data_IF_200860065665
#
_entry.id   IF_200860065665
#
_cell.length_a   1.000
_cell.length_b   1.000
_cell.length_c   1.000
_cell.angle_alpha   90.00
_cell.angle_beta   90.00
_cell.angle_gamma   90.00
#
_symmetry.space_group_name_H-M   'P 1'
#
loop_
_entity.id
_entity.type
_entity.pdbx_description
1 polymer ?
#
# COMPACT_ATOMS: atom_id res chain seq x y z
N UNK A 1 -11.96 50.56 -21.25
CA UNK A 1 -10.87 50.41 -19.68
C UNK A 1 -11.55 49.87 -18.30
N UNK A 2 -13.03 49.65 -18.26
CA UNK A 2 -13.69 48.83 -17.25
C UNK A 2 -13.58 47.83 -17.33
N UNK A 3 -13.85 46.81 -18.75
CA UNK A 3 -14.51 45.40 -19.43
C UNK A 3 -13.07 44.34 -18.81
N UNK A 4 -11.68 44.93 -19.53
CA UNK A 4 -10.80 44.25 -19.44
C UNK A 4 -10.44 44.07 -17.59
N UNK A 5 -10.46 44.94 -17.08
CA UNK A 5 -10.01 45.02 -15.36
C UNK A 5 -10.76 43.94 -14.65
N UNK A 6 -12.20 43.79 -15.14
CA UNK A 6 -13.37 42.60 -14.50
C UNK A 6 -12.72 41.08 -15.07
N UNK A 7 -12.21 40.98 -16.84
CA UNK A 7 -12.19 39.42 -17.33
C UNK A 7 -10.59 39.10 -16.55
N UNK A 8 -9.83 40.25 -16.06
CA UNK A 8 -8.34 39.93 -15.77
C UNK A 8 -9.05 39.63 -14.01
N UNK A 9 -9.98 39.85 -13.14
CA UNK A 9 -10.16 39.59 -11.71
C UNK A 9 -10.59 38.26 -12.30
N UNK A 10 -12.07 37.85 -12.87
CA UNK A 10 -12.50 36.86 -13.38
C UNK A 10 -11.72 35.35 -13.64
N UNK A 11 -10.37 36.06 -14.19
CA UNK A 11 -9.53 35.00 -14.58
C UNK A 11 -8.52 34.40 -13.54
N UNK A 12 -8.17 35.17 -12.82
CA UNK A 12 -7.66 34.99 -11.39
C UNK A 12 -8.34 34.39 -10.35
N UNK A 13 -9.41 34.78 -9.89
CA UNK A 13 -10.52 33.92 -9.50
C UNK A 13 -10.83 32.67 -9.84
N UNK A 14 -10.50 32.61 -11.32
CA UNK A 14 -11.30 30.94 -11.47
C UNK A 14 -9.55 29.79 -11.32
N UNK A 15 -8.58 30.89 -11.66
CA UNK A 15 -7.15 30.33 -10.98
C UNK A 15 -7.01 29.97 -9.65
N UNK A 16 -7.28 31.11 -9.41
CA UNK A 16 -7.53 30.64 -7.82
C UNK A 16 -8.39 29.14 -7.21
N UNK A 17 -9.73 29.33 -7.76
CA UNK A 17 -10.46 28.29 -7.40
C UNK A 17 -10.26 26.77 -8.17
N UNK A 18 -9.29 26.64 -9.30
CA UNK A 18 -8.58 25.69 -9.63
C UNK A 18 -7.45 25.08 -8.77
N UNK A 19 -6.32 26.01 -7.98
CA UNK A 19 -5.93 25.79 -7.12
C UNK A 19 -5.74 25.20 -5.80
N UNK A 20 -7.50 25.70 -5.24
CA UNK A 20 -8.08 25.21 -3.96
C UNK A 20 -8.56 24.01 -4.01
N UNK A 21 -9.17 23.73 -5.04
CA UNK A 21 -9.58 22.14 -5.20
C UNK A 21 -8.95 21.13 -5.39
N UNK A 22 -7.69 21.17 -5.82
CA UNK A 22 -6.42 20.03 -5.72
C UNK A 22 -6.05 19.74 -4.44
N UNK A 23 -6.66 19.69 -3.21
CA UNK A 23 -6.31 19.48 -1.99
C UNK A 23 -7.79 18.79 -1.60
N UNK A 24 -8.26 17.81 -2.20
CA UNK A 24 -9.74 17.04 -1.71
C UNK A 24 -8.65 16.09 -0.49
N UNK A 25 -9.39 16.75 0.94
CA UNK A 25 -9.00 15.62 2.17
C UNK A 25 -9.57 14.19 1.25
N UNK A 26 -9.72 13.29 1.63
CA UNK A 26 -9.85 11.85 1.56
C UNK A 26 -11.52 12.07 1.85
N UNK A 27 -12.39 12.26 0.54
CA UNK A 27 -13.65 12.37 0.60
C UNK A 27 -14.12 10.94 1.24
N UNK A 28 -14.79 10.99 2.50
CA UNK A 28 -15.10 9.96 2.86
C UNK A 28 -16.13 9.06 2.25
N UNK A 29 -15.86 8.22 1.71
CA UNK A 29 -16.62 7.25 1.04
C UNK A 29 -18.16 7.48 1.33
N UNK A 30 -18.85 7.71 0.25
CA UNK A 30 -20.18 8.03 -0.30
C UNK A 30 -20.93 6.32 0.41
N UNK A 31 -21.54 6.67 1.16
CA UNK A 31 -22.40 4.80 1.49
C UNK A 31 -23.31 4.57 0.28
N UNK A 32 -22.55 4.41 -0.30
CA UNK A 32 -22.90 2.93 -1.28
C UNK A 32 -23.14 1.62 -0.58
N UNK A 33 -23.89 1.13 -1.00
CA UNK A 33 -24.68 -0.34 -0.21
C UNK A 33 -24.16 -1.03 0.28
N UNK A 34 -23.15 -1.70 1.47
CA UNK A 34 -22.31 -2.70 1.51
C UNK A 34 -22.16 -3.71 0.85
N UNK A 35 -23.03 -4.59 0.03
CA UNK A 35 -23.40 -5.35 -0.78
C UNK A 35 -22.95 -5.12 -2.22
N UNK A 36 -22.89 -4.04 -2.57
CA UNK A 36 -22.64 -3.22 -3.25
C UNK A 36 -21.18 -3.29 -3.98
N UNK A 37 -20.87 -3.06 -3.36
CA UNK A 37 -19.01 -3.14 -3.08
C UNK A 37 -18.49 -4.31 -3.20
N UNK A 38 -19.07 -5.25 -2.94
CA UNK A 38 -18.30 -6.60 -3.66
C UNK A 38 -18.63 -7.19 -4.34
N UNK A 39 -20.08 -6.43 -5.29
CA UNK A 39 -20.66 -6.55 -6.70
C UNK A 39 -19.68 -5.94 -6.99
N UNK A 40 -18.57 -4.96 -7.04
CA UNK A 40 -17.82 -4.35 -7.75
C UNK A 40 -16.85 -5.06 -8.89
N UNK A 41 -16.89 -4.76 -9.97
CA UNK A 41 -16.32 -4.79 -11.25
C UNK A 41 -14.81 -5.40 -10.65
N UNK A 42 -13.85 -6.02 -10.89
CA UNK A 42 -12.89 -6.58 -10.35
C UNK A 42 -12.92 -7.54 -9.44
N UNK A 43 -13.15 -7.55 -8.57
CA UNK A 43 -13.10 -8.89 -7.49
C UNK A 43 -13.54 -10.21 -7.28
N UNK A 44 -12.42 -11.21 -7.91
CA UNK A 44 -12.69 -12.43 -8.25
C UNK A 44 -13.79 -13.27 -7.46
N UNK A 45 -14.89 -13.21 -6.29
CA UNK A 45 -15.56 -13.49 -5.73
C UNK A 45 -16.71 -13.82 -6.95
N UNK A 46 -16.92 -12.92 -7.35
CA UNK A 46 -18.06 -13.07 -8.59
C UNK A 46 -18.18 -14.09 -9.17
N UNK A 47 -17.40 -14.61 -9.68
CA UNK A 47 -16.83 -15.76 -10.60
C UNK A 47 -16.87 -16.98 -10.12
N UNK A 48 -16.24 -17.12 -8.96
CA UNK A 48 -16.38 -18.39 -7.74
C UNK A 48 -18.03 -18.82 -7.31
N UNK A 49 -18.60 -17.48 -6.69
CA UNK A 49 -20.12 -17.12 -6.28
C UNK A 49 -20.91 -17.71 -7.66
N UNK A 50 -20.54 -17.60 -8.63
CA UNK A 50 -21.27 -17.91 -9.85
C UNK A 50 -21.10 -19.65 -10.03
N UNK A 51 -19.74 -20.14 -10.18
CA UNK A 51 -19.61 -21.41 -10.29
C UNK A 51 -19.86 -22.22 -9.02
N UNK A 52 -19.95 -21.67 -7.68
CA UNK A 52 -20.59 -22.30 -6.56
C UNK A 52 -21.71 -22.96 -6.74
N UNK A 53 -22.06 -22.04 -7.03
CA UNK A 53 -24.19 -21.78 -7.13
C UNK A 53 -24.29 -22.92 -8.04
N UNK A 54 -23.58 -22.71 -9.49
CA UNK A 54 -24.24 -23.80 -10.51
C UNK A 54 -23.60 -25.33 -9.85
N UNK A 55 -22.36 -25.30 -9.58
CA UNK A 55 -22.40 -26.51 -8.53
C UNK A 55 -23.45 -26.89 -7.95
N UNK A 56 -23.72 -26.46 -7.14
CA UNK A 56 -24.92 -26.88 -6.17
C UNK A 56 -25.85 -27.25 -6.90
N UNK A 57 -26.12 -26.69 -8.00
CA UNK A 57 -27.48 -26.86 -8.78
C UNK A 57 -27.23 -28.25 -9.93
N UNK A 58 -25.84 -28.41 -10.00
CA UNK A 58 -25.75 -29.95 -10.91
C UNK A 58 -25.20 -30.68 -9.78
N UNK A 59 -24.96 -30.62 -8.42
CA UNK A 59 -24.91 -31.87 -7.66
C UNK A 59 -26.14 -32.25 -7.00
N UNK A 60 -26.81 -31.25 -7.15
CA UNK A 60 -28.72 -31.43 -6.53
C UNK A 60 -29.33 -31.88 -7.96
N UNK A 61 -29.13 -31.81 -9.13
CA UNK A 61 -29.78 -32.24 -10.17
C UNK A 61 -29.49 -33.78 -10.70
N UNK A 62 -27.63 -34.31 -10.44
CA UNK A 62 -27.07 -35.12 -10.82
C UNK A 62 -27.74 -36.63 -9.71
N UNK A 63 -27.93 -35.61 -8.07
CA UNK A 63 -28.70 -36.34 -7.04
C UNK A 63 -29.44 -37.14 -7.12
N UNK A 64 -30.60 -36.39 -7.88
CA UNK A 64 -31.77 -36.50 -8.04
C UNK A 64 -32.32 -37.48 -9.17
N UNK A 65 -31.46 -37.39 -10.20
CA UNK A 65 -31.20 -38.64 -11.14
C UNK A 65 -30.57 -39.84 -10.98
N UNK A 66 -29.55 -39.97 -10.18
CA UNK A 66 -28.73 -40.86 -9.27
C UNK A 66 -29.29 -41.90 -8.36
N UNK A 67 -30.33 -41.21 -7.50
CA UNK A 67 -30.89 -42.31 -6.81
C UNK A 67 -32.05 -42.89 -7.17
N UNK A 68 -32.38 -42.77 -8.58
CA UNK A 68 -33.72 -43.23 -8.85
C UNK A 68 -34.71 -43.12 -8.18
N UNK A 69 -34.70 -42.35 -7.47
CA UNK A 69 -36.11 -41.60 -6.73
C UNK A 69 -36.67 -41.41 -8.24
N UNK A 70 -38.17 -41.91 -8.08
CA UNK A 70 -39.09 -40.87 -8.67
C UNK A 70 -39.75 -40.28 -8.52
N UNK A 71 -38.46 -38.91 -8.66
CA UNK A 71 -38.72 -37.67 -7.40
C UNK A 71 -40.16 -36.69 -8.15
N UNK A 72 -40.21 -36.97 -9.22
CA UNK A 72 -41.25 -35.94 -10.29
C UNK A 72 -42.64 -36.56 -9.17
N UNK A 73 -43.17 -37.54 -9.22
CA UNK A 73 -44.60 -37.95 -9.00
C UNK A 73 -44.53 -37.66 -7.56
N UNK A 74 -43.78 -37.92 -6.31
CA UNK A 74 -43.61 -37.42 -5.06
C UNK A 74 -43.05 -35.89 -4.64
N UNK A 75 -42.23 -35.82 -5.24
CA UNK A 75 -42.52 -33.80 -5.11
C UNK A 75 -43.52 -32.83 -5.84
N UNK A 76 -43.82 -33.39 -6.62
CA UNK A 76 -45.12 -32.42 -7.05
C UNK A 76 -46.55 -32.87 -6.69
N UNK A 77 -47.00 -34.14 -6.23
CA UNK A 77 -47.93 -34.27 -5.13
C UNK A 77 -47.44 -33.37 -3.96
N UNK A 78 -46.04 -32.92 -2.78
CA UNK A 78 -45.66 -32.46 -1.92
C UNK A 78 -46.01 -30.95 -1.97
N UNK A 79 -45.52 -30.38 -3.26
CA UNK A 79 -45.74 -29.17 -4.03
C UNK A 79 -46.65 -28.88 -4.24
N UNK A 80 -47.47 -29.53 -5.19
CA UNK A 80 -48.97 -29.23 -5.45
C UNK A 80 -49.49 -29.08 -4.25
N UNK A 81 -49.09 -30.17 -3.32
CA UNK A 81 -50.06 -30.37 -1.86
C UNK A 81 -50.13 -28.88 -0.97
N UNK A 82 -48.71 -28.46 -1.44
CA UNK A 82 -48.44 -26.86 -0.38
C UNK A 82 -48.52 -26.02 -1.35
N UNK A 83 -48.62 -26.27 -2.44
CA UNK A 83 -49.22 -25.15 -3.54
C UNK A 83 -50.76 -24.59 -3.52
N UNK A 84 -51.12 -26.08 -3.12
CA UNK A 84 -52.40 -25.82 -3.27
C UNK A 84 -53.30 -25.24 -2.29
N UNK A 85 -53.20 -25.34 -0.98
CA UNK A 85 -52.87 -24.94 -0.08
C UNK A 85 -53.31 -23.29 0.10
N UNK A 86 -52.23 -22.72 -0.72
CA UNK A 86 -51.29 -21.78 -0.72
C UNK A 86 -52.76 -20.65 -2.20
N UNK A 87 -53.00 -21.27 -2.90
CA UNK A 87 -53.57 -21.63 -4.38
C UNK A 87 -54.99 -21.13 -3.85
N UNK A 88 -55.68 -22.07 -3.17
CA UNK A 88 -57.10 -22.20 -2.59
C UNK A 88 -57.33 -20.54 -1.33
N UNK A 89 -56.20 -20.12 -1.09
CA UNK A 89 -56.22 -18.97 -0.20
C UNK A 89 -56.04 -17.62 -1.00
N UNK A 90 -55.28 -17.61 -2.17
CA UNK A 90 -55.01 -16.57 -3.28
C UNK A 90 -54.74 -16.90 -4.64
N UNK A 91 -55.99 -16.32 -5.54
CA UNK A 91 -55.77 -16.78 -6.90
C UNK A 91 -54.48 -17.14 -7.51
N UNK A 92 -54.12 -18.07 -8.22
CA UNK A 92 -52.67 -18.62 -9.22
C UNK A 92 -52.40 -17.45 -9.80
N UNK A 93 -52.60 -16.50 -10.60
CA UNK A 93 -52.50 -15.33 -10.88
C UNK A 93 -51.66 -14.51 -10.23
N UNK A 94 -50.98 -14.66 -8.93
CA UNK A 94 -50.69 -13.69 -7.90
C UNK A 94 -49.85 -14.72 -7.31
N UNK A 95 -50.13 -15.67 -7.25
CA UNK A 95 -49.27 -17.06 -6.00
C UNK A 95 -48.16 -16.72 -6.38
N UNK A 96 -47.89 -17.39 -7.69
CA UNK A 96 -46.54 -17.91 -8.87
C UNK A 96 -45.47 -16.57 -8.51
N UNK A 97 -45.96 -15.47 -9.02
CA UNK A 97 -45.08 -14.68 -8.92
C UNK A 97 -44.77 -14.13 -7.43
N UNK A 98 -45.66 -14.20 -7.01
CA UNK A 98 -45.46 -13.89 -5.21
C UNK A 98 -44.15 -14.93 -4.43
N UNK A 99 -44.52 -15.86 -5.26
CA UNK A 99 -43.38 -16.92 -4.55
C UNK A 99 -42.12 -16.96 -5.06
N UNK A 100 -41.74 -16.39 -6.01
CA UNK A 100 -40.62 -16.70 -7.13
C UNK A 100 -40.06 -15.21 -6.31
N UNK A 101 -40.54 -14.33 -6.02
CA UNK A 101 -40.34 -12.76 -5.44
C UNK A 101 -39.51 -13.42 -4.06
N UNK A 102 -40.44 -13.88 -3.19
CA UNK A 102 -40.52 -14.27 -1.78
C UNK A 102 -39.26 -15.35 -1.39
N UNK A 103 -38.88 -16.45 -2.95
CA UNK A 103 -37.68 -16.98 -2.97
C UNK A 103 -36.32 -16.79 -3.31
N UNK A 104 -36.84 -15.58 -4.21
CA UNK A 104 -35.37 -14.52 -4.27
C UNK A 104 -35.04 -13.74 -3.19
N UNK A 105 -36.44 -13.39 -2.50
CA UNK A 105 -35.90 -12.53 -1.02
C UNK A 105 -35.01 -13.77 -0.31
N UNK A 106 -35.49 -14.33 0.23
CA UNK A 106 -35.26 -15.57 0.91
C UNK A 106 -33.83 -15.75 0.50
N UNK A 107 -33.17 -16.69 -1.32
CA UNK A 107 -32.21 -16.73 -1.04
C UNK A 107 -31.32 -15.75 -1.23
N UNK A 108 -31.73 -14.11 -1.59
CA UNK A 108 -30.82 -13.27 -1.12
C UNK A 108 -30.91 -12.70 0.64
N UNK A 109 -31.85 -13.22 1.12
CA UNK A 109 -31.31 -13.14 2.70
C UNK A 109 -30.57 -14.05 3.12
N UNK A 110 -30.38 -15.50 2.80
CA UNK A 110 -30.01 -16.19 3.33
C UNK A 110 -28.17 -16.03 3.13
N UNK A 111 -27.92 -15.43 1.67
CA UNK A 111 -26.78 -15.43 0.95
C UNK A 111 -25.89 -13.94 1.67
N UNK A 112 -26.85 -13.05 2.47
CA UNK A 112 -26.71 -12.03 3.10
C UNK A 112 -25.96 -12.32 4.74
N UNK A 113 -26.66 -13.20 5.06
CA UNK A 113 -26.56 -13.95 6.26
C UNK A 113 -25.36 -14.74 6.82
N UNK A 114 -25.07 -15.45 5.83
CA UNK A 114 -24.02 -16.10 5.58
C UNK A 114 -22.46 -15.85 5.53
N UNK A 115 -22.26 -14.71 4.48
CA UNK A 115 -21.63 -13.54 4.63
C UNK A 115 -21.47 -12.91 5.80
N UNK A 116 -22.11 -12.58 6.36
CA UNK A 116 -21.94 -11.70 8.19
C UNK A 116 -21.48 -12.65 9.19
N UNK A 117 -21.53 -14.05 9.04
CA UNK A 117 -21.64 -14.79 10.18
C UNK A 117 -19.89 -15.68 9.84
N UNK A 118 -19.43 -15.30 8.98
CA UNK A 118 -18.03 -15.68 8.38
C UNK A 118 -16.68 -15.03 8.86
N UNK A 119 -17.53 -13.73 8.77
CA UNK A 119 -16.62 -11.87 9.09
C UNK A 119 -16.55 -11.96 10.46
N UNK A 120 -17.93 -12.42 11.14
CA UNK A 120 -18.00 -11.61 12.78
C UNK A 120 -17.16 -12.37 13.57
N UNK A 121 -16.77 -14.30 13.41
CA UNK A 121 -15.82 -14.62 13.92
C UNK A 121 -14.11 -14.39 13.81
N UNK A 122 -14.41 -13.78 12.32
CA UNK A 122 -12.30 -13.26 11.78
C UNK A 122 -11.92 -11.65 12.65
N UNK A 123 -12.80 -11.07 12.85
CA UNK A 123 -12.66 -9.56 13.10
C UNK A 123 -13.61 -9.08 13.81
N UNK A 124 -13.76 -8.90 15.03
CA UNK A 124 -14.67 -7.74 15.79
C UNK A 124 -14.62 -6.02 15.37
N UNK A 125 -15.08 -5.89 14.05
CA UNK A 125 -15.55 -4.45 13.83
C UNK A 125 -15.32 -3.45 12.23
N UNK A 126 -15.04 -4.51 11.46
CA UNK A 126 -14.26 -3.83 9.87
C UNK A 126 -14.61 -4.33 8.79
N UNK A 127 -15.72 -4.70 8.35
CA UNK A 127 -16.08 -5.26 7.17
C UNK A 127 -16.14 -4.58 5.95
N UNK A 128 -16.25 -2.73 5.90
CA UNK A 128 -16.14 -2.00 4.99
C UNK A 128 -14.42 -1.74 4.79
N UNK A 129 -13.99 -1.48 6.21
CA UNK A 129 -12.44 -1.55 5.94
C UNK A 129 -11.78 -2.22 4.87
N UNK A 130 -12.15 -3.80 5.89
CA UNK A 130 -11.46 -4.78 4.55
C UNK A 130 -11.39 -4.63 3.64
N UNK A 131 -12.94 -4.45 2.90
CA UNK A 131 -13.07 -4.58 1.18
C UNK A 131 -12.25 -2.48 0.94
N UNK A 132 -12.28 -2.07 1.64
CA UNK A 132 -11.61 -0.65 1.38
C UNK A 132 -10.19 -0.68 1.22
N UNK A 133 -9.31 -1.81 2.62
CA UNK A 133 -8.07 -1.88 2.41
C UNK A 133 -7.67 -3.02 1.29
N UNK A 134 -8.35 -4.02 0.60
CA UNK A 134 -8.10 -4.71 -0.30
C UNK A 134 -7.86 -4.07 -1.58
N UNK A 135 -9.32 -3.14 -1.59
CA UNK A 135 -9.09 -2.06 -2.93
C UNK A 135 -8.10 -1.27 -2.98
N UNK A 136 -7.65 -0.21 -2.29
CA UNK A 136 -6.60 0.22 -1.81
C UNK A 136 -5.30 -0.62 -2.42
N UNK A 137 -4.97 -2.07 -1.86
CA UNK A 137 -3.72 -2.85 -2.16
C UNK A 137 -3.52 -2.96 -3.81
N UNK A 138 -5.03 -3.43 -4.34
CA UNK A 138 -4.93 -3.74 -5.61
C UNK A 138 -4.92 -2.44 -6.90
N UNK A 139 -5.20 -1.44 -6.63
CA UNK A 139 -5.26 -0.09 -6.56
C UNK A 139 -3.61 0.21 -7.26
N UNK A 140 -2.68 0.71 -5.87
CA UNK A 140 -1.64 0.81 -5.45
C UNK A 140 -0.90 -0.26 -6.19
N UNK A 141 -1.20 -1.49 -5.97
CA UNK A 141 -0.40 -2.55 -6.76
C UNK A 141 -0.60 -2.41 -8.88
N UNK A 142 -1.31 -1.86 -9.00
CA UNK A 142 -1.45 -1.43 -10.60
C UNK A 142 -1.11 0.09 -10.72
N UNK A 143 -0.42 0.59 -10.13
CA UNK A 143 -0.06 2.08 -9.59
C UNK A 143 0.99 2.18 -11.03
N UNK A 144 1.73 3.42 -11.74
CA UNK A 144 2.80 3.41 -12.13
C UNK A 144 4.06 2.58 -11.55
N UNK A 145 5.29 2.22 -12.29
CA UNK A 145 6.24 2.06 -12.22
C UNK A 145 7.24 3.66 -11.78
N UNK A 146 8.01 3.75 -10.66
CA UNK A 146 8.23 5.12 -10.36
C UNK A 146 10.02 4.55 -10.00
N UNK A 147 10.68 5.17 -10.68
CA UNK A 147 12.16 5.18 -10.04
C UNK A 147 12.62 6.65 -9.55
N UNK A 148 12.69 6.63 -8.40
CA UNK A 148 13.30 7.87 -7.56
C UNK A 148 15.05 7.43 -6.69
N UNK A 149 15.75 8.46 -7.60
CA UNK A 149 17.20 8.70 -7.08
C UNK A 149 17.32 9.75 -6.31
N UNK A 150 18.07 9.91 -5.46
CA UNK A 150 18.62 10.81 -4.20
C UNK A 150 19.59 10.56 -3.03
N UNK A 151 18.66 11.04 -2.06
CA UNK A 151 19.44 10.97 -0.61
C UNK A 151 18.61 12.03 0.80
N UNK A 152 18.74 11.43 1.26
CA UNK A 152 17.77 12.65 2.67
C UNK A 152 17.04 12.73 2.88
N UNK A 153 16.55 13.86 3.24
CA UNK A 153 15.21 14.21 3.86
C UNK A 153 14.38 14.56 2.76
N UNK A 154 14.90 15.00 1.54
CA UNK A 154 14.08 15.20 0.62
C UNK A 154 13.19 14.32 0.12
N UNK A 155 14.49 12.92 -0.55
CA UNK A 155 13.69 11.87 -1.11
C UNK A 155 12.60 11.15 -0.28
N UNK A 156 13.24 10.69 1.12
CA UNK A 156 12.47 10.23 2.26
C UNK A 156 10.95 10.89 2.37
N UNK A 157 10.93 12.06 2.26
CA UNK A 157 9.47 13.31 2.27
C UNK A 157 8.63 12.79 1.24
N UNK A 158 9.35 12.73 0.06
CA UNK A 158 8.79 12.54 -1.64
C UNK A 158 8.17 11.09 -1.42
N UNK A 159 8.87 10.18 -0.97
CA UNK A 159 8.61 9.10 -0.81
C UNK A 159 7.52 8.55 -0.19
N UNK A 160 7.13 9.19 1.36
CA UNK A 160 5.91 9.30 2.22
C UNK A 160 4.30 9.64 1.14
N UNK A 161 4.72 10.74 0.45
CA UNK A 161 3.86 11.25 -0.44
C UNK A 161 3.63 9.54 -1.65
N UNK A 162 4.11 9.64 -2.01
CA UNK A 162 4.45 8.54 -3.37
C UNK A 162 4.06 7.29 -2.99
N UNK A 163 4.30 6.60 -1.96
CA UNK A 163 3.65 5.47 -1.42
C UNK A 163 2.24 5.60 -1.09
N UNK A 164 1.40 6.51 -1.12
CA UNK A 164 0.18 6.51 -1.17
C UNK A 164 -0.60 6.37 -2.48
N UNK A 165 0.20 6.22 -3.70
CA UNK A 165 -0.48 6.48 -5.30
C UNK A 165 0.09 5.34 -5.68
N UNK A 166 1.19 4.70 -5.57
CA UNK A 166 1.90 3.28 -6.32
C UNK A 166 2.40 2.28 -4.87
N UNK A 167 2.42 1.10 -5.48
CA UNK A 167 3.30 0.18 -4.38
C UNK A 167 4.36 -0.01 -5.59
N UNK A 168 5.09 0.38 -6.58
CA UNK A 168 5.96 0.32 -7.23
C UNK A 168 6.73 0.88 -7.69
N UNK A 169 7.45 1.17 -6.74
CA UNK A 169 8.41 2.66 -6.23
C UNK A 169 10.03 1.65 -6.10
N UNK A 170 11.13 2.36 -6.81
CA UNK A 170 12.13 1.92 -6.46
C UNK A 170 13.10 3.33 -6.30
N UNK A 171 13.48 3.17 -5.00
CA UNK A 171 14.13 4.09 -4.41
C UNK A 171 15.75 3.72 -4.06
N UNK A 172 16.85 4.93 -5.24
CA UNK A 172 18.28 4.14 -5.48
C UNK A 172 18.50 5.31 -4.42
N UNK A 173 19.22 4.98 -3.55
CA UNK A 173 19.72 5.78 -2.33
C UNK A 173 21.32 5.93 -2.51
N UNK A 174 21.83 7.46 -2.35
CA UNK A 174 23.32 8.02 -2.05
C UNK A 174 23.76 7.19 -0.96
N UNK A 175 24.85 6.28 -1.34
CA UNK A 175 25.77 6.09 0.00
C UNK A 175 26.93 6.57 0.55
N UNK A 176 26.95 7.50 -0.05
CA UNK A 176 28.26 8.36 0.22
C UNK A 176 28.54 9.54 1.19
N UNK A 177 27.09 9.42 2.27
CA UNK A 177 26.86 9.99 3.63
C UNK A 177 28.42 9.76 4.91
N UNK A 178 28.57 10.65 4.98
CA UNK A 178 30.03 10.59 6.21
C UNK A 178 29.59 11.84 7.07
N UNK A 179 28.61 12.12 7.67
CA UNK A 179 28.12 13.28 8.74
C UNK A 179 27.21 11.89 9.74
N UNK A 180 27.17 12.09 10.98
CA UNK A 180 26.73 12.47 12.06
C UNK A 180 26.58 10.56 12.58
N UNK A 181 25.76 10.05 12.64
CA UNK A 181 25.64 8.68 13.03
C UNK A 181 26.24 8.03 12.15
N UNK A 182 25.81 8.18 11.40
CA UNK A 182 25.90 7.36 9.99
C UNK A 182 28.05 7.41 9.43
N UNK A 183 28.44 8.67 9.79
CA UNK A 183 29.96 8.72 9.39
C UNK A 183 30.28 7.89 10.69
N UNK A 184 29.97 8.36 11.93
CA UNK A 184 30.37 7.63 12.75
C UNK A 184 30.61 6.09 12.63
N UNK A 185 29.68 5.24 12.33
CA UNK A 185 29.51 3.78 12.02
C UNK A 185 30.38 3.30 10.95
N UNK A 186 29.85 4.06 10.19
CA UNK A 186 31.11 4.42 8.67
C UNK A 186 32.81 4.19 9.02
N UNK A 187 33.49 4.64 9.68
CA UNK A 187 34.69 5.07 10.87
C UNK A 187 34.96 3.89 11.68
N UNK A 188 34.08 3.67 12.19
CA UNK A 188 34.62 2.62 13.59
C UNK A 188 34.40 1.28 12.80
N UNK A 189 33.16 0.77 12.24
CA UNK A 189 32.70 -0.56 11.63
C UNK A 189 32.97 -0.86 10.62
N UNK A 190 33.30 0.24 8.92
CA UNK A 190 34.04 0.06 8.08
C UNK A 190 32.71 -0.39 6.67
N UNK A 191 31.41 -0.04 7.37
CA UNK A 191 30.38 -0.46 6.66
C UNK A 191 29.82 1.07 5.88
N UNK A 192 28.91 0.72 4.89
CA UNK A 192 28.68 1.61 4.17
C UNK A 192 27.53 2.80 4.69
N UNK A 193 27.01 3.78 5.22
CA UNK A 193 26.70 4.34 5.73
C UNK A 193 25.15 4.06 5.93
N UNK A 194 24.14 3.78 6.73
CA UNK A 194 23.10 3.37 6.53
C UNK A 194 22.01 4.49 6.65
N UNK A 195 21.85 5.88 7.10
CA UNK A 195 21.35 6.64 7.23
C UNK A 195 20.66 7.07 6.53
N UNK A 196 20.78 7.28 4.99
CA UNK A 196 19.73 7.59 4.21
C UNK A 196 18.96 6.55 3.72
N UNK A 197 19.33 5.13 3.98
CA UNK A 197 18.68 4.24 3.51
C UNK A 197 17.98 3.59 4.47
N UNK A 198 18.16 3.95 6.00
CA UNK A 198 16.91 3.79 6.77
C UNK A 198 16.04 4.97 6.94
N UNK A 199 16.12 6.05 6.37
CA UNK A 199 15.12 7.68 6.27
C UNK A 199 14.41 6.33 5.25
N UNK A 200 14.84 6.27 4.01
CA UNK A 200 13.94 5.74 2.74
C UNK A 200 13.36 4.26 3.24
N UNK A 201 13.62 3.48 3.82
CA UNK A 201 12.64 2.07 4.35
C UNK A 201 11.83 2.62 5.32
N UNK A 202 12.15 3.29 6.18
CA UNK A 202 11.17 3.72 7.04
C UNK A 202 10.08 5.18 6.78
N UNK A 203 10.41 5.26 5.65
CA UNK A 203 9.60 6.56 4.73
C UNK A 203 8.16 5.65 3.89
N UNK A 204 8.98 4.60 3.35
CA UNK A 204 8.35 3.49 2.72
C UNK A 204 7.10 2.24 3.63
N UNK A 205 7.59 2.71 5.09
CA UNK A 205 7.19 1.45 6.09
C UNK A 205 5.68 1.67 5.51
N UNK A 206 4.99 0.47 5.96
CA UNK A 206 3.45 0.47 6.19
C UNK A 206 3.22 0.58 7.97
N UNK A 207 2.35 1.50 8.02
CA UNK A 207 2.37 2.49 9.35
C UNK A 207 2.16 1.38 10.61
N UNK A 208 2.82 0.73 10.90
CA UNK A 208 2.98 0.36 12.56
C UNK A 208 3.74 1.77 13.12
N UNK A 209 2.70 2.36 13.79
CA UNK A 209 3.64 3.62 14.31
C UNK A 209 4.36 3.35 15.27
N UNK A 210 4.45 2.08 16.12
CA UNK A 210 5.49 2.22 17.20
C UNK A 210 7.03 1.39 16.54
N UNK A 211 6.61 0.79 15.75
CA UNK A 211 7.80 -0.15 14.57
C UNK A 211 8.66 1.64 14.14
N UNK A 212 7.44 2.30 13.44
CA UNK A 212 7.94 3.42 12.63
C UNK A 212 9.00 4.12 13.73
N UNK A 213 8.48 4.52 14.79
CA UNK A 213 9.16 5.21 16.10
C UNK A 213 10.20 5.28 16.30
N UNK A 214 10.50 3.65 16.67
CA UNK A 214 11.60 2.65 17.31
C UNK A 214 12.39 3.07 16.27
N UNK A 215 12.43 2.65 14.90
CA UNK A 215 13.12 3.13 13.66
C UNK A 215 13.90 4.46 13.64
N UNK A 216 13.00 5.42 14.18
CA UNK A 216 13.55 6.76 14.22
C UNK A 216 14.24 7.35 15.20
N UNK A 217 13.98 6.19 16.50
CA UNK A 217 14.62 6.49 17.78
C UNK A 217 16.44 6.79 17.86
N UNK A 218 16.36 7.92 18.47
CA UNK A 218 18.04 8.70 18.64
C UNK A 218 18.61 8.43 20.25
N UNK A 219 19.28 7.69 20.37
CA UNK A 219 19.41 7.80 21.90
C UNK A 219 20.10 8.78 22.22
N UNK A 220 19.38 9.45 23.39
CA UNK A 220 19.75 10.82 24.25
C UNK A 220 20.32 10.49 25.60
N UNK A 221 20.93 9.26 26.08
CA UNK A 221 21.85 8.96 26.79
C UNK A 221 22.33 7.68 26.66
N UNK A 222 23.43 7.05 27.27
CA UNK A 222 24.11 6.11 27.39
C UNK A 222 25.74 5.73 26.59
N UNK A 223 26.88 5.36 27.37
CA UNK A 223 28.10 5.74 26.86
C UNK A 223 28.29 5.41 25.28
N UNK A 224 28.78 5.97 24.82
CA UNK A 224 28.75 5.40 23.42
C UNK A 224 27.73 5.53 22.45
N UNK A 225 26.68 5.43 23.34
CA UNK A 225 25.12 5.46 22.34
C UNK A 225 25.06 6.61 21.85
N UNK A 226 25.24 7.57 22.67
CA UNK A 226 24.64 8.70 22.82
C UNK A 226 24.76 9.38 21.36
N UNK A 227 23.37 10.03 20.50
CA UNK A 227 23.39 10.82 19.36
C UNK A 227 23.11 9.70 18.29
N UNK A 228 23.69 8.02 18.38
CA UNK A 228 23.20 7.20 17.32
C UNK A 228 21.44 6.67 17.24
N UNK A 229 21.64 6.31 16.15
CA UNK A 229 20.03 5.99 16.33
C UNK A 229 19.46 4.59 15.82
N UNK A 230 18.91 3.83 16.69
CA UNK A 230 18.44 2.70 16.52
C UNK A 230 18.31 2.25 15.28
N UNK A 231 17.73 2.71 14.40
CA UNK A 231 17.42 2.16 12.85
C UNK A 231 18.89 1.91 12.40
N UNK A 232 19.68 2.78 12.58
CA UNK A 232 21.26 2.60 11.79
C UNK A 232 21.58 1.19 12.38
N UNK A 233 21.83 1.20 13.88
CA UNK A 233 22.54 -0.10 14.43
C UNK A 233 21.96 -1.17 14.01
N UNK A 234 20.33 -1.20 14.26
CA UNK A 234 19.51 -2.54 13.42
C UNK A 234 20.38 -2.93 11.93
N UNK A 235 20.46 -1.52 11.02
CA UNK A 235 20.88 -2.19 9.76
C UNK A 235 21.98 -2.57 9.87
N UNK A 236 22.75 -1.91 10.78
CA UNK A 236 24.58 -2.28 11.01
C UNK A 236 24.78 -3.71 11.14
N UNK A 237 23.47 -4.29 12.58
CA UNK A 237 23.42 -5.38 13.36
C UNK A 237 22.84 -6.48 11.96
N UNK A 238 22.45 -6.47 11.39
CA UNK A 238 21.90 -6.59 9.88
C UNK A 238 22.61 -7.20 9.05
N UNK A 239 23.50 -5.68 8.86
CA UNK A 239 24.88 -6.14 8.00
C UNK A 239 25.75 -6.69 8.56
N UNK A 240 26.15 -7.03 9.55
CA UNK A 240 27.27 -7.90 9.82
C UNK A 240 27.08 -9.32 10.61
N UNK A 241 25.17 -9.15 10.28
CA UNK A 241 25.04 -10.72 10.08
C UNK A 241 25.15 -11.44 9.08
N UNK A 242 24.56 -10.52 7.69
CA UNK A 242 24.26 -11.04 6.55
C UNK A 242 25.25 -10.82 6.05
N UNK A 243 26.78 -10.19 6.22
CA UNK A 243 27.82 -9.74 5.38
C UNK A 243 27.23 -9.27 4.01
N UNK A 244 26.68 -8.71 4.07
CA UNK A 244 26.05 -7.95 2.68
C UNK A 244 24.65 -7.29 3.09
N UNK A 245 25.45 -6.32 2.24
CA UNK A 245 24.44 -4.62 2.58
C UNK A 245 22.65 -4.78 1.89
N UNK A 246 23.34 -5.38 0.47
CA UNK A 246 21.62 -5.66 -0.33
C UNK A 246 20.64 -6.76 0.48
N UNK A 247 21.55 -7.74 1.16
CA UNK A 247 20.56 -8.41 1.89
C UNK A 247 20.05 -7.84 3.24
N UNK A 248 20.72 -7.22 3.68
CA UNK A 248 20.57 -6.28 4.83
C UNK A 248 19.48 -5.27 4.75
N UNK A 249 19.19 -4.46 3.60
CA UNK A 249 18.05 -3.90 3.01
C UNK A 249 17.23 -4.69 2.71
N UNK A 250 17.33 -6.18 2.02
CA UNK A 250 15.93 -7.11 1.78
C UNK A 250 15.53 -7.32 2.93
N UNK A 251 16.01 -7.68 4.36
CA UNK A 251 15.48 -8.48 4.99
C UNK A 251 15.64 -6.96 5.90
N UNK A 252 15.87 -5.73 6.17
CA UNK A 252 14.99 -4.98 6.61
C UNK A 252 13.42 -4.45 6.16
N UNK A 253 13.81 -4.26 4.94
CA UNK A 253 12.48 -4.31 4.03
C UNK A 253 11.19 -5.06 4.39
N UNK A 254 11.21 -6.36 4.90
CA UNK A 254 10.43 -7.40 5.14
C UNK A 254 10.06 -7.05 6.32
N UNK A 255 11.35 -6.81 7.74
CA UNK A 255 10.45 -6.44 8.78
C UNK A 255 9.73 -4.99 9.39
N UNK A 256 9.99 -3.94 8.60
CA UNK A 256 8.94 -2.94 8.27
C UNK A 256 8.17 -2.99 7.55
N UNK A 257 8.06 -4.46 6.68
CA UNK A 257 6.81 -3.92 5.57
C UNK A 257 6.52 -3.18 4.96
N UNK A 258 7.44 -2.98 3.78
CA UNK A 258 8.20 -1.48 2.98
C UNK A 258 7.30 -1.94 1.63
N UNK A 259 6.54 -0.78 1.36
CA UNK A 259 5.72 -0.92 0.29
C UNK A 259 6.38 -0.01 -0.84
N UNK A 260 7.25 -1.05 -1.26
CA UNK A 260 8.45 -0.86 -2.59
C UNK A 260 9.82 -0.97 -2.78
N UNK A 261 10.83 -1.12 -2.78
CA UNK A 261 12.26 -1.23 -3.44
C UNK A 261 13.21 -0.12 -2.75
N UNK A 262 13.71 -0.04 -1.79
CA UNK A 262 15.17 0.43 -1.44
C UNK A 262 16.12 -0.11 -1.99
N UNK A 263 17.28 0.40 -2.58
CA UNK A 263 18.54 -0.21 -3.49
C UNK A 263 19.62 0.99 -2.72
N UNK A 264 20.83 0.78 -2.50
CA UNK A 264 21.67 1.32 -2.55
C UNK A 264 22.34 2.18 -4.12
N UNK A 265 22.92 3.00 -4.01
CA UNK A 265 23.59 3.77 -5.44
C UNK A 265 24.80 2.80 -6.18
N UNK A 266 25.32 1.81 -4.83
CA UNK A 266 26.60 1.11 -5.23
C UNK A 266 26.82 0.68 -3.92
N UNK A 267 27.46 -0.64 -4.33
CA UNK A 267 28.03 -1.60 -2.79
C UNK A 267 29.36 -1.32 -2.29
N UNK A 268 30.04 -0.26 -3.17
CA UNK A 268 31.14 0.12 -2.76
C UNK A 268 31.80 1.34 -1.67
N UNK A 269 32.31 1.17 -1.30
CA UNK A 269 32.68 2.64 -0.31
C UNK A 269 33.41 3.86 -0.96
N UNK A 270 32.00 4.37 -1.07
CA UNK A 270 32.35 5.79 -2.09
C UNK A 270 32.54 7.15 -1.19
N UNK A 271 33.69 8.17 -2.07
CA UNK A 271 33.34 9.29 -0.98
C UNK A 271 33.43 10.52 -1.72
N UNK A 272 32.58 11.32 -1.96
CA UNK A 272 32.44 12.29 -2.54
C UNK A 272 33.58 13.65 -2.57
N UNK A 273 34.25 14.02 -3.53
CA UNK A 273 34.85 15.46 -3.34
C UNK A 273 34.28 16.69 -4.42
N UNK A 274 34.82 17.70 -4.30
CA UNK A 274 34.18 18.87 -4.82
C UNK A 274 35.33 19.97 -5.09
N UNK A 275 35.42 20.03 -5.97
CA UNK A 275 36.11 21.41 -6.80
C UNK A 275 35.67 22.60 -6.44
N UNK A 276 36.21 23.68 -5.42
CA UNK A 276 35.42 24.84 -5.72
C UNK A 276 36.53 26.34 -6.22
N UNK A 277 35.39 27.09 -6.56
CA UNK A 277 35.59 28.38 -7.26
C UNK A 277 36.64 29.06 -7.04
N UNK A 278 37.13 29.13 -5.87
CA UNK A 278 38.72 29.69 -5.31
C UNK A 278 39.62 28.70 -5.59
N UNK A 279 39.48 27.21 -6.15
CA UNK A 279 40.37 26.29 -6.37
C UNK A 279 41.03 25.56 -5.46
N UNK A 280 40.00 25.59 -3.98
CA UNK A 280 40.13 24.18 -3.56
C UNK A 280 39.58 23.34 -3.56
N UNK A 281 39.87 22.14 -2.76
CA UNK A 281 39.62 21.00 -3.47
C UNK A 281 39.40 19.99 -2.23
N UNK A 282 37.87 19.70 -2.06
CA UNK A 282 37.58 19.17 -0.58
C UNK A 282 37.03 17.75 -0.80
N UNK A 283 37.43 17.00 0.26
CA UNK A 283 36.61 15.52 0.35
C UNK A 283 35.91 15.45 1.21
N UNK A 284 34.49 14.91 1.49
CA UNK A 284 33.62 14.24 2.16
C UNK A 284 32.43 14.80 2.07
N UNK A 285 31.41 14.01 2.02
CA UNK A 285 29.72 15.00 1.83
C UNK A 285 29.58 16.20 3.29
N UNK A 286 30.11 16.02 4.05
CA UNK A 286 30.03 16.95 5.31
C UNK A 286 31.50 18.17 4.82
N UNK A 287 32.30 17.71 5.04
CA UNK A 287 33.18 18.65 4.39
C UNK A 287 33.05 19.84 3.32
N UNK A 288 32.55 19.28 2.21
CA UNK A 288 31.81 20.11 1.21
C UNK A 288 30.89 21.01 1.71
N UNK A 289 29.80 20.58 2.20
CA UNK A 289 28.82 21.22 2.94
C UNK A 289 29.43 22.17 3.74
N UNK A 290 30.47 22.12 4.66
CA UNK A 290 30.67 23.40 5.40
C UNK A 290 31.57 24.16 4.90
N UNK A 291 32.48 23.63 3.78
CA UNK A 291 33.80 24.76 3.29
C UNK A 291 33.30 25.78 2.66
N UNK A 292 32.32 25.61 2.40
CA UNK A 292 31.31 26.69 2.28
C UNK A 292 31.71 28.25 0.57
N UNK A 293 31.16 28.33 -0.57
CA UNK A 293 31.72 28.54 -1.80
C UNK A 293 30.90 28.22 -3.02
N UNK A 294 31.53 27.90 -3.98
CA UNK A 294 30.24 27.60 -5.74
C UNK A 294 31.43 26.30 -5.57
N UNK A 295 30.47 25.44 -5.93
CA UNK A 295 31.14 24.51 -6.45
C UNK A 295 31.27 24.56 -7.58
N UNK A 296 32.40 24.45 -8.73
CA UNK A 296 32.57 23.84 -10.11
C UNK A 296 32.29 22.40 -10.59
N UNK A 297 32.89 21.65 -10.28
CA UNK A 297 32.92 20.49 -10.33
C UNK A 297 33.22 19.41 -9.07
N UNK A 298 32.43 18.37 -9.30
CA UNK A 298 32.22 17.01 -8.09
C UNK A 298 32.19 15.94 -9.07
N UNK A 299 33.06 14.61 -8.02
CA UNK A 299 32.81 13.27 -8.21
C UNK A 299 32.65 12.50 -6.92
N UNK A 300 33.30 11.76 -7.16
CA UNK A 300 33.25 10.20 -5.78
C UNK A 300 34.61 9.72 -6.23
N UNK A 301 34.95 9.25 -5.42
CA UNK A 301 36.24 7.98 -5.26
C UNK A 301 36.08 6.73 -4.81
N UNK A 302 35.82 5.63 -5.22
CA UNK A 302 36.77 5.41 -6.58
C UNK A 302 35.89 5.99 -7.45
N UNK A 303 36.59 6.26 -9.13
CA UNK A 303 35.45 6.96 -9.84
C UNK A 303 34.71 6.81 -10.48
N UNK A 304 34.50 5.36 -10.60
CA UNK A 304 33.53 4.22 -11.36
C UNK A 304 33.36 3.29 -10.46
N UNK A 305 32.56 3.44 -9.48
CA UNK A 305 32.33 2.58 -8.10
C UNK A 305 31.21 1.47 -9.53
N UNK A 306 30.94 -0.04 -8.99
CA UNK A 306 30.25 -0.69 -9.61
C UNK A 306 28.79 -0.35 -8.95
N UNK A 307 27.58 -0.52 -9.73
CA UNK A 307 26.40 -0.33 -9.89
C UNK A 307 26.14 -1.58 -9.08
#
# INVERSE_FOLDING_TARGET
>A
MFFNSLNKSISQFVRRLRHETLWLTPVPPRRVNRFVKWLAPGLLVKRWLFLSVGGVLLVGFGLMTWLKLTPVFYTVQFVGATLRFITDLIPSYFSGPLAIIAGLLFILWGQTRTLGAITEVLLPGSETELVDVLMQQRRLSRGPKIVVLGGGTGLSNLLRGLKQFSSNITAIVTVADDGGSSGRLRREIGMLPPGDIRNCLTALADEEKLLTELFQYRFKAGSGLVGHSFGNLFLTAINEITGDLEQAIAASSKVLAVRGQVLPSTLSDVKLWAQLSDGRYVEGESNITKAGGRIITIGCTPNHPPA
#
